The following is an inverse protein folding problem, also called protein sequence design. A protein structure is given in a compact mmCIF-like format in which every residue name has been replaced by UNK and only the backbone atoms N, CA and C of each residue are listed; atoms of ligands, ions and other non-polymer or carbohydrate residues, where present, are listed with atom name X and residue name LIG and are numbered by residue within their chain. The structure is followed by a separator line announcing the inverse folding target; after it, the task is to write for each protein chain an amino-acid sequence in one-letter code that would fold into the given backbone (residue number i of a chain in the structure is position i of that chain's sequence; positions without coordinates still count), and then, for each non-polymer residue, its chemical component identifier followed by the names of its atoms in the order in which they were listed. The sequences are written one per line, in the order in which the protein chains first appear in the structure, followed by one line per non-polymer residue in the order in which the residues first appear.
data_IF_951231599303
#
_entry.id   IF_951231599303
#
_cell.length_a   1.000
_cell.length_b   1.000
_cell.length_c   1.000
_cell.angle_alpha   90.00
_cell.angle_beta   90.00
_cell.angle_gamma   90.00
#
_symmetry.space_group_name_H-M   'P 1'
#
loop_
_entity.id
_entity.type
_entity.pdbx_description
1 polymer ?
#
# COMPACT_ATOMS: atom_id res chain seq x y z
N UNK A 1 -18.67 -4.73 12.81
CA UNK A 1 -18.31 -3.81 12.00
C UNK A 1 -18.05 -2.81 12.96
N UNK A 2 -17.31 -1.80 12.80
CA UNK A 2 -16.52 -0.97 13.56
C UNK A 2 -15.34 -1.55 14.20
N UNK A 3 -15.13 -2.58 14.80
CA UNK A 3 -14.03 -3.18 15.20
C UNK A 3 -12.72 -3.21 13.97
N UNK A 4 -11.07 -3.51 14.31
CA UNK A 4 -10.34 -3.55 13.94
C UNK A 4 -9.42 -4.76 13.59
N UNK A 5 -8.79 -5.41 12.63
CA UNK A 5 -8.13 -6.14 12.48
C UNK A 5 -6.94 -6.15 11.72
N UNK A 6 -5.85 -6.84 12.59
CA UNK A 6 -4.47 -6.73 12.30
C UNK A 6 -4.31 -7.60 11.51
N UNK A 7 -3.00 -7.31 10.51
CA UNK A 7 -2.97 -8.54 9.48
C UNK A 7 -0.93 -8.50 9.47
N UNK A 8 -0.65 -9.37 9.88
CA UNK A 8 1.17 -9.71 10.05
C UNK A 8 1.26 -10.87 8.89
N UNK A 9 0.85 -10.26 7.46
CA UNK A 9 1.46 -10.98 6.80
C UNK A 9 2.17 -10.30 5.49
N UNK A 10 3.40 -11.33 5.43
CA UNK A 10 4.17 -10.95 3.79
C UNK A 10 3.62 -10.15 2.73
N UNK A 11 4.30 -9.37 1.86
CA UNK A 11 3.67 -9.09 0.51
C UNK A 11 3.91 -9.98 -0.28
N UNK A 12 2.26 -10.23 -0.52
CA UNK A 12 1.45 -11.57 -1.25
C UNK A 12 0.39 -11.42 -1.49
N UNK A 13 -0.29 -12.13 -2.41
CA UNK A 13 -1.73 -12.51 -2.61
C UNK A 13 -2.48 -12.16 -1.47
N UNK A 14 -2.14 -13.25 -0.29
CA UNK A 14 -2.97 -13.49 0.77
C UNK A 14 -2.95 -12.20 1.37
N UNK A 15 -2.20 -11.77 1.87
CA UNK A 15 -2.16 -10.08 2.10
C UNK A 15 -3.31 -9.02 1.45
N UNK A 16 -3.47 -9.22 0.21
CA UNK A 16 -4.32 -8.60 -0.71
C UNK A 16 -5.29 -9.13 -0.26
N UNK A 17 -5.54 -10.49 -0.15
CA UNK A 17 -6.71 -11.53 0.21
C UNK A 17 -7.20 -10.80 1.72
N UNK A 18 -6.52 -10.92 2.41
CA UNK A 18 -7.04 -10.81 4.28
C UNK A 18 -7.00 -9.29 4.26
N UNK A 19 -6.40 -8.26 3.55
CA UNK A 19 -6.97 -6.80 3.88
C UNK A 19 -8.13 -6.60 3.12
N UNK A 20 -8.63 -7.38 1.64
CA UNK A 20 -10.25 -7.36 1.06
C UNK A 20 -11.08 -7.91 2.02
N UNK A 21 -11.07 -9.04 2.54
CA UNK A 21 -11.76 -9.78 3.54
C UNK A 21 -12.35 -9.05 4.60
N UNK A 22 -11.20 -8.29 5.40
CA UNK A 22 -11.08 -7.77 6.43
C UNK A 22 -12.29 -6.51 6.50
N UNK A 23 -11.90 -5.63 4.90
CA UNK A 23 -12.94 -4.58 4.85
C UNK A 23 -14.18 -5.38 4.32
N UNK A 24 -14.26 -6.17 4.07
CA UNK A 24 -16.01 -6.74 3.32
C UNK A 24 -16.53 -6.91 4.56
N UNK A 25 -15.89 -7.90 6.03
CA UNK A 25 -16.31 -8.00 7.07
C UNK A 25 -16.92 -6.57 7.65
N UNK A 26 -16.60 -5.34 7.14
CA UNK A 26 -16.76 -4.47 7.83
C UNK A 26 -16.16 -4.27 8.99
N UNK A 27 -14.75 -4.73 8.94
CA UNK A 27 -13.43 -4.09 10.13
C UNK A 27 -12.86 -2.88 9.68
N UNK A 28 -12.38 -2.73 10.18
CA UNK A 28 -10.99 -1.76 9.89
C UNK A 28 -9.51 -2.56 9.52
N UNK A 29 -8.69 -2.15 8.47
CA UNK A 29 -7.44 -2.98 8.47
C UNK A 29 -6.28 -2.25 9.41
N UNK A 30 -5.58 -2.71 10.14
CA UNK A 30 -4.52 -1.99 10.84
C UNK A 30 -3.24 -2.94 9.90
N UNK A 31 -2.83 -2.79 9.35
CA UNK A 31 -1.43 -3.07 8.76
C UNK A 31 -0.26 -3.47 9.88
N UNK A 32 0.15 -4.78 9.94
CA UNK A 32 1.87 -4.58 11.15
C UNK A 32 2.81 -5.22 9.89
N UNK A 33 3.71 -4.32 9.92
CA UNK A 33 4.77 -4.78 8.73
C UNK A 33 5.50 -6.00 10.11
N UNK A 34 5.88 -6.97 9.14
CA UNK A 34 6.74 -8.02 10.44
C UNK A 34 7.90 -7.88 10.18
N UNK A 35 8.68 -6.62 9.77
CA UNK A 35 9.90 -6.11 9.62
C UNK A 35 10.21 -5.12 11.17
N UNK A 36 9.16 -4.92 11.42
CA UNK A 36 9.76 -4.03 12.67
C UNK A 36 9.96 -4.96 14.00
N UNK A 37 10.02 -3.93 15.05
CA UNK A 37 10.62 -4.55 15.92
C UNK A 37 9.51 -5.22 17.15
N UNK A 38 9.74 -5.99 17.88
CA UNK A 38 8.00 -7.08 18.49
C UNK A 38 7.65 -5.52 19.79
N UNK A 39 8.76 -4.96 20.04
CA UNK A 39 8.66 -4.15 21.69
C UNK A 39 7.23 -2.72 20.34
N UNK A 40 7.39 -2.42 19.07
CA UNK A 40 6.63 -1.62 18.33
C UNK A 40 5.44 -2.08 17.80
N UNK A 41 5.30 -3.53 17.33
CA UNK A 41 4.40 -4.02 16.97
C UNK A 41 3.36 -4.13 18.17
N UNK A 42 4.09 -4.71 19.36
CA UNK A 42 3.19 -5.03 20.67
C UNK A 42 2.40 -3.47 21.22
N UNK A 43 3.36 -2.36 21.13
CA UNK A 43 2.50 -1.01 21.30
C UNK A 43 1.19 -0.57 20.35
N UNK A 44 1.42 -0.86 18.58
CA UNK A 44 0.66 -0.95 18.19
C UNK A 44 -0.95 -2.00 18.37
N UNK A 45 -0.43 -2.77 18.65
CA UNK A 45 -1.56 -3.68 19.18
C UNK A 45 -2.17 -3.16 20.47
N UNK A 46 -1.71 -2.78 21.49
CA UNK A 46 -1.88 -2.41 22.84
C UNK A 46 -2.46 -1.21 22.36
N UNK A 47 -2.34 -0.27 21.74
CA UNK A 47 -2.82 0.90 21.38
C UNK A 47 -4.19 0.82 20.71
N UNK A 48 -4.43 0.08 19.04
CA UNK A 48 -5.38 -0.16 18.43
C UNK A 48 -6.03 -1.05 18.96
N UNK A 49 -5.91 -1.94 19.72
CA UNK A 49 -6.68 -3.43 20.08
C UNK A 49 -7.42 -3.86 19.29
N UNK A 50 -6.86 -4.50 18.11
CA UNK A 50 -7.82 -5.00 17.10
C UNK A 50 -8.43 -6.40 17.74
N UNK A 51 -9.95 -6.50 17.36
CA UNK A 51 -10.38 -7.63 17.89
C UNK A 51 -9.67 -8.98 17.11
N UNK A 52 -9.05 -9.24 16.46
CA UNK A 52 -8.48 -10.34 15.34
C UNK A 52 -7.14 -9.92 15.03
N UNK A 53 -6.25 -10.91 14.80
CA UNK A 53 -4.73 -10.69 14.49
C UNK A 53 -4.75 -11.61 12.89
N UNK A 54 -4.62 -11.61 12.08
CA UNK A 54 -4.38 -12.44 10.84
C UNK A 54 -2.67 -12.37 10.74
N UNK A 55 -2.28 -13.49 10.86
CA UNK A 55 -0.89 -13.54 10.38
C UNK A 55 -0.58 -15.03 10.30
N UNK A 56 0.98 -15.07 9.48
CA UNK A 56 1.71 -16.69 9.57
C UNK A 56 1.74 -17.54 10.90
N UNK A 57 2.46 -18.31 11.03
CA UNK A 57 2.01 -19.59 12.06
C UNK A 57 3.55 -18.63 13.37
N UNK A 58 4.33 -18.12 12.48
CA UNK A 58 5.67 -18.01 12.88
C UNK A 58 5.18 -16.54 13.86
N UNK A 59 4.68 -15.50 12.66
CA UNK A 59 4.17 -13.87 13.29
C UNK A 59 3.00 -14.27 14.63
N UNK A 60 2.29 -15.30 14.39
CA UNK A 60 1.15 -15.96 15.75
C UNK A 60 1.96 -16.40 16.84
N UNK A 61 3.16 -17.18 16.92
CA UNK A 61 4.22 -16.87 18.32
C UNK A 61 4.57 -16.26 18.86
N UNK A 62 4.96 -15.00 17.83
CA UNK A 62 5.43 -13.48 18.42
C UNK A 62 4.34 -12.84 19.24
N UNK A 63 3.19 -13.13 19.26
CA UNK A 63 2.14 -12.67 20.23
C UNK A 63 1.18 -13.47 21.12
N UNK A 64 1.19 -14.65 20.83
CA UNK A 64 0.15 -15.42 21.61
C UNK A 64 0.54 -15.18 23.04
N UNK A 65 1.33 -14.09 24.09
CA UNK A 65 1.14 -13.61 25.21
C UNK A 65 0.17 -12.68 25.52
N UNK A 66 -0.80 -12.06 24.19
CA UNK A 66 -1.16 -10.98 24.04
C UNK A 66 -2.62 -11.25 24.70
N UNK A 67 -3.20 -10.58 26.22
CA UNK A 67 -4.39 -11.10 26.41
C UNK A 67 -5.65 -10.43 25.42
N UNK A 68 -6.91 -11.70 25.62
CA UNK A 68 -7.54 -11.27 24.87
C UNK A 68 -7.33 -10.72 23.40
N UNK A 69 -6.90 -11.08 22.42
CA UNK A 69 -6.27 -10.69 21.33
C UNK A 69 -6.81 -12.52 20.62
N UNK A 70 -7.87 -12.43 19.59
CA UNK A 70 -7.91 -13.46 19.14
C UNK A 70 -7.14 -13.78 17.51
N UNK A 71 -6.86 -15.11 17.54
CA UNK A 71 -6.07 -14.63 16.62
C UNK A 71 -6.54 -16.09 15.27
N UNK A 72 -5.97 -16.06 13.62
CA UNK A 72 -6.12 -16.47 12.50
C UNK A 72 -4.63 -16.91 11.73
N UNK A 73 -4.82 -18.25 11.68
CA UNK A 73 -3.35 -18.39 10.88
C UNK A 73 -4.20 -18.47 9.44
N UNK A 74 -3.44 -17.87 8.48
CA UNK A 74 -4.15 -17.83 7.31
C UNK A 74 -3.63 -18.90 6.31
N UNK A 75 -2.48 -19.86 6.72
CA UNK A 75 -2.05 -21.28 6.31
C UNK A 75 -2.81 -22.49 6.95
N UNK A 76 -3.76 -22.17 7.28
CA UNK A 76 -4.68 -23.07 7.90
C UNK A 76 -6.33 -22.96 7.09
N UNK A 77 -6.50 -24.21 6.76
CA UNK A 77 -7.80 -24.01 5.92
C UNK A 77 -9.29 -23.58 6.70
N UNK A 78 -9.57 -22.44 5.88
CA UNK A 78 -10.37 -21.62 7.04
C UNK A 78 -11.73 -23.10 6.44
N UNK A 79 -12.71 -23.17 7.49
CA UNK A 79 -13.75 -23.51 6.92
C UNK A 79 -14.48 -23.23 5.79
N UNK A 80 -15.69 -23.80 5.31
CA UNK A 80 -16.48 -22.22 4.31
C UNK A 80 -17.62 -21.88 5.23
N UNK A 81 -17.36 -21.13 5.19
CA UNK A 81 -18.28 -20.08 6.28
C UNK A 81 -19.26 -20.39 5.35
N UNK A 82 -20.56 -20.21 6.40
CA UNK A 82 -22.26 -19.90 5.90
C UNK A 82 -22.32 -18.63 4.81
N UNK A 83 -22.99 -18.85 3.59
CA UNK A 83 -23.72 -17.80 3.35
C UNK A 83 -24.25 -16.58 3.80
N UNK A 84 -23.71 -16.13 5.10
CA UNK A 84 -23.99 -15.08 5.80
C UNK A 84 -23.87 -13.84 4.88
N UNK A 85 -25.35 -12.70 5.26
CA UNK A 85 -24.63 -11.88 4.61
C UNK A 85 -23.91 -10.96 5.21
N UNK A 86 -22.61 -10.33 4.38
CA UNK A 86 -21.38 -9.48 4.55
C UNK A 86 -22.08 -8.28 5.08
N UNK A 87 -21.29 -8.29 6.50
CA UNK A 87 -21.42 -6.34 7.11
C UNK A 87 -20.93 -5.84 6.45
N UNK A 88 -22.39 -4.80 5.92
CA UNK A 88 -21.97 -3.59 4.88
C UNK A 88 -21.12 -2.78 6.15
N UNK A 89 -20.16 -1.96 5.80
CA UNK A 89 -19.47 -1.02 5.88
C UNK A 89 -20.41 0.30 6.10
N UNK A 90 -20.21 1.32 7.00
CA UNK A 90 -21.36 2.38 6.56
C UNK A 90 -20.02 4.05 6.45
N UNK A 91 -20.48 4.77 5.79
CA UNK A 91 -19.44 6.18 5.17
C UNK A 91 -18.63 6.21 6.19
N UNK A 92 -19.04 6.80 7.82
CA UNK A 92 -18.37 7.17 8.75
C UNK A 92 -17.60 6.18 9.59
N UNK A 93 -17.34 4.39 9.02
CA UNK A 93 -16.82 4.10 9.87
C UNK A 93 -15.33 3.44 9.80
N UNK A 94 -14.43 3.52 10.32
CA UNK A 94 -12.86 3.16 10.19
C UNK A 94 -12.75 2.65 8.75
N UNK A 95 -11.74 2.56 7.74
CA UNK A 95 -11.31 2.01 6.59
C UNK A 95 -9.76 1.26 7.05
N UNK A 96 -8.91 1.96 8.11
CA UNK A 96 -7.98 1.42 7.95
C UNK A 96 -6.91 2.35 8.72
N UNK A 97 -6.23 1.78 9.75
CA UNK A 97 -4.97 2.22 10.71
C UNK A 97 -3.79 2.15 10.37
N UNK A 98 -3.52 3.23 10.13
CA UNK A 98 -1.47 3.66 9.95
C UNK A 98 -1.03 4.68 10.81
N UNK A 99 0.29 3.22 11.38
CA UNK A 99 0.85 4.44 12.69
C UNK A 99 2.21 5.22 11.78
N UNK A 100 2.13 6.52 12.79
CA UNK A 100 3.00 7.34 11.84
C UNK A 100 3.99 7.47 13.40
N UNK A 101 5.11 8.14 12.96
CA UNK A 101 5.99 8.39 13.95
C UNK A 101 5.31 9.95 14.72
N UNK A 102 5.02 9.64 16.26
CA UNK A 102 4.72 10.19 16.80
C UNK A 102 5.53 11.75 17.24
N UNK A 103 5.22 13.34 17.45
CA UNK A 103 6.49 14.37 17.86
C UNK A 103 7.10 13.94 18.50
N UNK A 104 6.42 13.01 19.62
CA UNK A 104 6.90 12.25 21.33
C UNK A 104 7.61 11.38 21.31
N UNK A 105 7.78 10.85 20.18
CA UNK A 105 8.81 9.63 19.36
C UNK A 105 7.56 8.29 19.79
N UNK A 106 6.72 8.25 20.49
CA UNK A 106 5.89 7.30 20.22
C UNK A 106 4.92 7.30 19.17
N UNK A 107 4.73 6.41 18.55
CA UNK A 107 3.84 6.42 17.18
C UNK A 107 2.14 6.60 17.32
N UNK A 108 1.72 6.84 16.53
CA UNK A 108 0.13 6.94 16.67
C UNK A 108 -0.48 6.92 15.25
N UNK A 109 -1.62 5.75 15.83
CA UNK A 109 -2.44 5.25 15.12
C UNK A 109 -3.57 6.18 14.28
N UNK A 110 -3.29 6.48 12.64
CA UNK A 110 -4.10 7.65 12.04
C UNK A 110 -5.13 6.48 11.36
N UNK A 111 -6.91 7.14 12.02
CA UNK A 111 -7.57 6.32 11.55
C UNK A 111 -8.58 7.09 10.28
N UNK A 112 -8.21 6.78 9.51
CA UNK A 112 -9.05 7.00 8.39
C UNK A 112 -9.93 6.47 7.74
N UNK A 113 -11.87 7.30 7.81
CA UNK A 113 -13.06 6.94 7.50
C UNK A 113 -13.15 5.99 6.08
N UNK A 114 -14.14 5.37 5.94
CA UNK A 114 -14.46 5.26 4.44
C UNK A 114 -14.92 6.07 2.91
N UNK A 115 -15.57 7.04 3.99
CA UNK A 115 -15.49 8.36 2.77
C UNK A 115 -14.51 8.76 2.14
N UNK A 116 -13.28 9.26 3.18
CA UNK A 116 -12.70 9.89 2.89
C UNK A 116 -11.40 8.88 1.84
N UNK A 117 -11.65 7.34 2.32
CA UNK A 117 -10.37 6.51 1.22
C UNK A 117 -11.32 6.67 -0.33
N UNK A 118 -12.53 6.14 -0.12
CA UNK A 118 -12.96 6.19 -1.17
C UNK A 118 -13.25 7.46 -1.97
N UNK A 119 -13.52 8.71 -1.79
CA UNK A 119 -13.36 10.09 -2.23
C UNK A 119 -11.77 10.23 -2.59
N UNK A 120 -10.88 9.85 -2.44
CA UNK A 120 -9.46 9.52 -2.43
C UNK A 120 -9.06 9.14 -4.18
N UNK A 121 -9.55 7.39 -3.53
CA UNK A 121 -9.65 6.48 -5.14
C UNK A 121 -10.67 6.57 -5.81
N UNK A 122 -11.76 7.65 -5.66
CA UNK A 122 -12.51 7.79 -6.75
C UNK A 122 -11.83 9.34 -7.68
N UNK A 123 -11.26 10.01 -6.60
CA UNK A 123 -10.58 11.20 -7.64
C UNK A 123 -9.60 10.56 -8.70
N UNK A 124 -8.17 9.50 -7.55
CA UNK A 124 -7.56 8.95 -8.69
C UNK A 124 -8.03 8.62 -9.89
N UNK A 125 -9.01 7.72 -9.80
CA UNK A 125 -10.04 7.00 -11.19
C UNK A 125 -10.13 8.18 -12.07
N UNK A 126 -10.80 9.23 -11.50
CA UNK A 126 -11.28 10.16 -12.91
C UNK A 126 -10.06 10.87 -13.32
N UNK A 127 -8.97 11.36 -12.39
CA UNK A 127 -7.86 12.31 -12.74
C UNK A 127 -6.70 11.59 -13.51
N UNK A 128 -6.74 10.30 -13.48
CA UNK A 128 -5.64 8.94 -14.14
C UNK A 128 -6.60 7.91 -14.32
N UNK A 129 -7.33 7.98 -14.48
CA UNK A 129 -7.72 6.70 -15.49
C UNK A 129 -7.78 5.17 -15.58
N UNK A 130 -7.71 4.16 -14.84
CA UNK A 130 -6.91 2.84 -15.28
C UNK A 130 -8.00 1.95 -16.05
N UNK A 131 -7.95 1.18 -16.54
CA UNK A 131 -8.54 0.31 -17.22
C UNK A 131 -8.19 -1.05 -17.10
N UNK A 132 -8.71 -2.10 -17.71
CA UNK A 132 -8.42 -3.26 -17.52
C UNK A 132 -6.77 -3.68 -18.23
N UNK A 133 -6.38 -3.05 -19.30
CA UNK A 133 -5.03 -3.49 -19.67
C UNK A 133 -4.17 -2.51 -18.70
N UNK A 134 -4.37 -1.96 -17.56
CA UNK A 134 -3.22 -1.29 -16.81
C UNK A 134 -2.69 -2.38 -15.94
N UNK A 135 -1.44 -2.43 -15.51
CA UNK A 135 -0.83 -3.27 -14.48
C UNK A 135 -0.35 -1.92 -13.66
N UNK A 136 -1.00 -1.88 -12.00
CA UNK A 136 -0.36 -1.34 -11.26
C UNK A 136 0.38 -2.49 -10.44
N UNK A 137 1.78 -1.78 -9.92
CA UNK A 137 2.10 -2.32 -9.00
C UNK A 137 2.41 -2.17 -7.22
N UNK A 138 2.51 -3.21 -6.74
CA UNK A 138 2.29 -3.05 -5.34
C UNK A 138 3.39 -3.14 -4.65
N UNK A 139 4.17 -2.48 -4.09
CA UNK A 139 5.75 -2.35 -3.98
C UNK A 139 6.12 -1.67 -2.83
N UNK A 140 4.63 -0.49 -2.11
CA UNK A 140 4.82 0.21 -1.13
C UNK A 140 4.72 -1.07 0.67
N UNK A 141 5.63 -0.60 1.16
CA UNK A 141 5.38 -1.38 2.51
C UNK A 141 3.72 -0.87 3.09
N UNK A 142 2.71 -2.34 2.98
CA UNK A 142 1.94 -1.92 4.17
C UNK A 142 1.27 -1.34 5.05
N UNK A 143 2.62 -0.50 6.01
CA UNK A 143 2.85 0.23 6.72
C UNK A 143 2.49 1.67 6.10
N UNK A 144 2.28 1.95 5.13
CA UNK A 144 2.74 3.33 4.61
C UNK A 144 1.42 3.40 4.01
N UNK A 145 0.44 4.47 3.75
CA UNK A 145 -0.98 4.95 3.46
C UNK A 145 -1.08 4.53 1.67
N UNK A 146 0.35 5.36 1.26
CA UNK A 146 0.33 4.90 -0.61
C UNK A 146 0.03 3.85 -0.74
N UNK A 147 0.53 2.64 0.14
CA UNK A 147 -0.14 1.71 -0.14
C UNK A 147 -1.61 1.55 -0.56
N UNK A 148 -2.69 1.76 -0.04
CA UNK A 148 -3.88 1.70 0.42
C UNK A 148 -4.36 1.74 -1.15
N UNK A 149 -3.86 2.87 -1.84
CA UNK A 149 -4.19 2.86 -3.60
C UNK A 149 -3.71 2.08 -4.13
N UNK A 150 -2.50 1.63 -3.85
CA UNK A 150 -2.23 0.45 -4.80
C UNK A 150 -3.03 -1.31 -4.63
N UNK A 151 -3.53 -1.20 -3.14
CA UNK A 151 -4.18 -2.01 -3.37
C UNK A 151 -5.47 -2.35 -3.82
N UNK A 152 -6.17 -1.05 -3.56
CA UNK A 152 -7.93 -0.95 -3.93
C UNK A 152 -8.13 -0.32 -5.32
N UNK A 153 -7.27 1.05 -5.80
CA UNK A 153 -7.52 1.12 -7.16
C UNK A 153 -7.67 -0.03 -8.32
N UNK A 154 -6.71 -0.64 -8.21
CA UNK A 154 -6.58 -1.43 -9.54
C UNK A 154 -8.17 -2.50 -9.28
N UNK A 155 -8.23 -2.81 -8.58
CA UNK A 155 -9.61 -3.40 -8.61
C UNK A 155 -10.99 -2.65 -8.64
N UNK A 156 -11.08 -1.07 -8.27
CA UNK A 156 -12.07 -0.27 -8.25
C UNK A 156 -12.40 -0.26 -9.59
N UNK A 157 -11.39 -0.44 -11.34
CA UNK A 157 -10.70 -0.42 -12.22
C UNK A 157 -11.29 -1.28 -13.37
N UNK A 158 -10.60 -2.32 -12.71
CA UNK A 158 -11.25 -3.45 -12.84
C UNK A 158 -9.08 -3.93 -13.91
N UNK A 159 -8.39 -3.18 -13.14
CA UNK A 159 -6.90 -3.34 -13.88
C UNK A 159 -6.11 -4.42 -12.84
N UNK A 160 -5.09 -4.61 -13.42
CA UNK A 160 -4.27 -5.80 -12.92
C UNK A 160 -3.39 -5.43 -11.67
N UNK A 161 -3.42 -5.87 -10.74
CA UNK A 161 -2.33 -5.55 -9.60
C UNK A 161 -0.95 -6.78 -9.52
N UNK A 162 -0.08 -6.15 -9.87
CA UNK A 162 1.18 -6.97 -9.40
C UNK A 162 2.02 -6.86 -8.17
N UNK A 163 2.45 -7.70 -7.66
CA UNK A 163 3.33 -8.06 -6.38
C UNK A 163 4.79 -7.79 -6.53
N UNK A 164 5.22 -7.02 -6.00
CA UNK A 164 6.84 -7.14 -5.53
C UNK A 164 7.27 -8.18 -4.49
N UNK A 165 8.22 -9.00 -4.83
CA UNK A 165 9.07 -9.70 -4.13
C UNK A 165 8.82 -8.65 -2.45
N UNK A 166 9.08 -9.76 -1.21
CA UNK A 166 9.70 -8.56 -0.03
C UNK A 166 10.96 -8.02 -0.31
N UNK A 167 10.69 -7.04 0.40
CA UNK A 167 11.99 -5.97 -0.10
C UNK A 167 12.86 -5.87 -1.15
N UNK A 168 12.21 -6.04 -2.23
CA UNK A 168 12.26 -5.74 -3.82
C UNK A 168 12.66 -4.12 -3.97
N UNK A 169 11.37 -3.65 -3.49
CA UNK A 169 11.38 -1.98 -3.63
C UNK A 169 12.85 -1.49 -3.15
N UNK A 170 13.40 -1.60 -2.30
CA UNK A 170 15.01 -1.47 -1.74
C UNK A 170 16.16 -1.53 -3.09
N UNK A 171 15.75 -2.23 -3.84
CA UNK A 171 16.35 -3.19 -5.10
C UNK A 171 16.29 -2.24 -6.02
N UNK A 172 16.84 -0.92 -6.82
CA UNK A 172 16.83 -0.91 -8.35
C UNK A 172 16.55 -1.63 -9.48
N UNK A 173 17.48 -2.67 -9.22
CA UNK A 173 17.54 -3.74 -10.41
C UNK A 173 16.38 -4.80 -10.09
N UNK A 174 15.97 -5.22 -9.74
CA UNK A 174 14.74 -5.86 -8.90
C UNK A 174 13.47 -5.43 -9.46
N UNK A 175 13.53 -3.99 -9.30
CA UNK A 175 12.29 -2.88 -9.51
C UNK A 175 12.20 -2.98 -11.34
N UNK A 176 13.35 -3.18 -11.84
CA UNK A 176 13.61 -2.89 -13.05
C UNK A 176 13.22 -4.26 -14.12
N UNK A 177 13.66 -5.73 -13.17
CA UNK A 177 13.18 -6.54 -13.73
C UNK A 177 11.81 -6.94 -13.72
N UNK A 178 11.46 -5.98 -12.21
CA UNK A 178 9.93 -6.47 -12.10
C UNK A 178 8.88 -6.07 -13.03
N UNK A 179 9.13 -4.44 -13.52
CA UNK A 179 8.53 -3.87 -14.64
C UNK A 179 8.48 -4.47 -15.83
N UNK A 180 9.72 -4.81 -15.89
CA UNK A 180 9.82 -5.69 -17.62
C UNK A 180 8.96 -6.93 -17.54
N UNK A 181 9.19 -7.38 -16.81
CA UNK A 181 8.78 -8.94 -16.48
C UNK A 181 7.12 -8.61 -16.49
N UNK A 182 6.23 -7.54 -15.83
CA UNK A 182 4.91 -8.19 -15.87
C UNK A 182 4.70 -6.89 -16.53
N UNK A 183 4.77 -6.15 -17.21
CA UNK A 183 4.47 -4.75 -18.53
C UNK A 183 3.58 -3.72 -17.27
N UNK A 184 4.46 -3.73 -16.04
CA UNK A 184 3.93 -2.60 -14.95
C UNK A 184 3.58 -1.09 -16.04
N UNK A 185 1.94 -0.62 -15.46
CA UNK A 185 1.85 0.88 -16.34
C UNK A 185 1.80 1.33 -15.34
N UNK A 186 1.51 1.45 -14.13
CA UNK A 186 1.60 2.38 -12.91
C UNK A 186 2.34 2.14 -11.72
N UNK A 187 2.89 3.14 -10.88
CA UNK A 187 3.99 2.74 -9.86
C UNK A 187 3.94 3.91 -9.25
N UNK A 188 4.08 3.68 -7.90
CA UNK A 188 5.08 5.16 -7.05
C UNK A 188 6.08 5.13 -6.40
N UNK A 189 7.03 6.07 -6.77
CA UNK A 189 8.29 6.31 -5.73
C UNK A 189 8.19 7.20 -4.67
N UNK A 190 8.84 7.07 -3.44
CA UNK A 190 9.64 7.85 -3.19
C UNK A 190 10.42 9.15 -3.48
N UNK A 191 10.90 10.21 -3.60
CA UNK A 191 11.74 10.60 -4.59
C UNK A 191 13.67 10.25 -4.38
N UNK A 192 13.43 10.01 -3.12
CA UNK A 192 14.67 9.60 -3.31
C UNK A 192 15.37 7.60 -3.38
N UNK A 193 14.31 6.82 -3.57
CA UNK A 193 14.25 5.68 -4.36
C UNK A 193 14.29 5.96 -5.82
N UNK A 194 13.39 6.89 -6.38
CA UNK A 194 13.30 7.58 -7.65
C UNK A 194 14.86 7.86 -8.04
N UNK A 195 15.25 8.41 -7.29
CA UNK A 195 16.91 8.71 -7.49
C UNK A 195 17.72 7.59 -8.06
N UNK A 196 17.74 6.80 -6.76
CA UNK A 196 18.66 5.57 -6.51
C UNK A 196 18.09 4.73 -7.94
N UNK A 197 16.78 4.60 -8.53
CA UNK A 197 16.11 3.67 -9.77
C UNK A 197 16.66 4.33 -11.08
N UNK A 198 16.81 5.99 -10.88
CA UNK A 198 17.17 6.65 -11.89
C UNK A 198 18.65 6.30 -12.06
N UNK A 199 19.67 6.68 -11.69
CA UNK A 199 20.94 6.22 -11.58
C UNK A 199 21.26 5.01 -11.94
N UNK A 200 20.80 3.92 -11.48
CA UNK A 200 20.73 2.94 -11.98
C UNK A 200 20.54 2.43 -13.38
N UNK A 201 19.31 3.18 -14.14
CA UNK A 201 19.51 3.00 -15.60
C UNK A 201 20.47 2.91 -16.47
N UNK A 202 20.36 1.91 -17.30
CA UNK A 202 20.93 1.34 -18.36
C UNK A 202 20.36 1.64 -19.86
N UNK A 203 20.77 1.81 -21.02
CA UNK A 203 20.01 1.37 -22.38
C UNK A 203 19.42 0.42 -21.95
N UNK A 204 19.33 -0.72 -21.47
CA UNK A 204 18.45 -1.89 -22.07
C UNK A 204 17.71 -1.50 -20.35
N UNK A 205 17.65 -1.43 -19.52
CA UNK A 205 16.79 -0.62 -18.19
C UNK A 205 15.75 -0.02 -18.78
N UNK A 206 15.97 1.02 -19.26
CA UNK A 206 15.02 2.21 -19.85
C UNK A 206 14.23 1.48 -20.36
N UNK A 207 14.67 0.45 -21.20
CA UNK A 207 13.07 -0.09 -22.37
C UNK A 207 12.24 -0.56 -21.18
N UNK A 208 12.81 -1.29 -20.18
CA UNK A 208 11.59 -1.55 -18.93
C UNK A 208 10.27 -0.73 -18.60
N UNK A 209 10.95 0.81 -18.58
CA UNK A 209 10.20 1.59 -18.48
C UNK A 209 9.10 2.44 -19.25
N UNK A 210 9.02 1.60 -20.80
CA UNK A 210 8.49 2.25 -21.67
C UNK A 210 7.07 1.77 -21.51
N UNK A 211 6.53 1.08 -20.65
CA UNK A 211 5.39 0.68 -20.46
C UNK A 211 4.49 1.38 -19.07
N UNK A 212 5.38 1.97 -18.83
CA UNK A 212 5.23 3.17 -17.78
C UNK A 212 4.34 4.46 -18.34
N UNK A 213 2.68 4.96 -17.75
CA UNK A 213 2.07 5.57 -18.09
C UNK A 213 1.77 6.76 -17.15
N UNK A 214 1.93 5.56 -16.05
CA UNK A 214 1.44 6.83 -14.70
C UNK A 214 2.57 6.29 -13.41
N UNK A 215 3.26 7.27 -13.07
CA UNK A 215 4.53 7.65 -12.12
C UNK A 215 4.31 8.12 -11.39
N UNK A 216 4.18 8.13 -9.75
CA UNK A 216 3.75 9.10 -8.93
C UNK A 216 4.72 8.99 -8.05
N UNK A 217 5.44 10.36 -7.39
CA UNK A 217 6.21 10.37 -6.02
C UNK A 217 4.95 11.24 -5.64
N UNK A 218 5.39 11.19 -4.18
CA UNK A 218 5.37 11.47 -2.57
C UNK A 218 5.91 11.51 -1.37
N UNK A 219 5.80 12.07 -0.65
CA UNK A 219 6.71 11.22 0.75
C UNK A 219 7.41 12.34 1.62
N UNK A 220 8.00 13.01 0.08
CA UNK A 220 9.58 13.81 0.61
C UNK A 220 9.36 14.20 -0.82
N UNK A 221 9.93 15.91 -0.55
CA UNK A 221 10.47 16.97 -2.27
C UNK A 221 11.07 16.56 -3.33
N UNK A 222 10.31 16.59 -4.12
CA UNK A 222 10.67 16.15 -5.26
C UNK A 222 11.62 17.23 -6.30
N UNK A 223 12.96 16.58 -6.55
CA UNK A 223 13.63 18.06 -6.68
C UNK A 223 13.57 17.73 -8.22
N UNK A 224 13.56 19.45 -9.16
CA UNK A 224 13.42 19.30 -10.22
C UNK A 224 14.58 18.79 -11.34
N UNK A 225 15.61 18.48 -10.54
CA UNK A 225 16.80 18.23 -11.45
C UNK A 225 16.38 16.62 -11.74
N UNK A 226 16.37 16.18 -10.93
CA UNK A 226 15.22 14.56 -10.58
C UNK A 226 14.10 14.16 -11.94
N UNK A 227 13.55 15.04 -11.91
CA UNK A 227 12.14 15.60 -13.06
C UNK A 227 12.65 15.28 -14.30
N UNK A 228 13.76 16.39 -14.21
CA UNK A 228 14.36 16.39 -15.93
C UNK A 228 14.64 15.05 -16.89
N UNK A 229 16.14 14.47 -15.65
CA UNK A 229 16.66 13.49 -15.62
C UNK A 229 15.41 12.01 -15.97
N UNK A 230 14.87 11.79 -15.25
CA UNK A 230 13.49 10.91 -15.88
C UNK A 230 13.08 11.01 -16.88
N UNK A 231 12.30 12.51 -17.23
CA UNK A 231 11.78 12.48 -18.65
C UNK A 231 12.72 13.11 -19.43
N UNK A 232 14.23 12.98 -19.58
CA UNK A 232 15.26 12.97 -19.96
C UNK A 232 15.42 11.39 -20.74
N UNK A 233 15.48 10.08 -19.82
CA UNK A 233 15.86 9.17 -19.48
C UNK A 233 14.63 8.11 -20.30
N UNK A 234 13.50 8.53 -19.90
CA UNK A 234 11.91 7.74 -20.10
C UNK A 234 11.16 8.31 -20.98
N UNK A 235 10.77 9.40 -20.39
CA UNK A 235 9.95 10.15 -21.92
C UNK A 235 8.84 10.07 -21.24
N UNK A 236 8.57 9.20 -19.83
CA UNK A 236 7.20 8.76 -19.12
C UNK A 236 6.54 9.75 -17.96
N UNK A 237 5.21 10.00 -17.71
CA UNK A 237 4.45 11.03 -17.07
C UNK A 237 5.17 10.90 -15.77
N UNK A 238 5.47 11.62 -14.89
CA UNK A 238 5.75 11.61 -13.28
C UNK A 238 4.88 12.63 -13.25
N UNK A 239 4.11 12.48 -11.72
CA UNK A 239 3.26 13.23 -11.18
C UNK A 239 3.67 13.38 -9.63
N UNK A 240 3.47 15.04 -8.91
CA UNK A 240 4.01 14.90 -7.66
C UNK A 240 2.56 15.11 -6.96
N UNK A 241 2.60 13.72 -5.97
CA UNK A 241 1.52 14.25 -4.89
C UNK A 241 2.03 14.62 -3.49
N UNK A 242 1.00 15.36 -3.02
CA UNK A 242 1.44 15.94 -1.36
C UNK A 242 0.18 15.21 -0.74
N UNK A 243 0.57 15.04 0.58
CA UNK A 243 -0.70 14.66 2.03
C UNK A 243 -0.41 14.14 2.84
N UNK A 244 -0.39 14.59 3.97
CA UNK A 244 -0.38 13.97 5.63
C UNK A 244 -0.95 12.14 5.36
N UNK A 245 -1.02 11.27 6.32
CA UNK A 245 -1.49 10.04 6.54
C UNK A 245 -2.97 10.54 6.97
N UNK A 246 -2.75 11.90 7.92
CA UNK A 246 -4.47 12.35 8.36
C UNK A 246 -5.04 12.67 7.36
N UNK A 247 -5.01 12.98 6.09
CA UNK A 247 -5.63 13.27 5.02
C UNK A 247 -6.08 12.24 3.65
N UNK A 248 -5.69 11.26 4.31
CA UNK A 248 -6.66 10.03 3.41
C UNK A 248 -5.13 10.00 2.26
N UNK A 249 -3.90 9.78 2.63
CA UNK A 249 -3.03 9.62 1.65
C UNK A 249 -2.19 11.16 1.11
N UNK A 250 -2.95 12.01 0.30
CA UNK A 250 -2.71 12.79 -0.62
C UNK A 250 -3.53 14.12 -0.83
N UNK A 251 -3.63 15.10 -0.57
CA UNK A 251 -4.79 16.14 -0.64
C UNK A 251 -4.24 17.11 -1.62
N UNK A 252 -2.83 16.92 -2.61
CA UNK A 252 -3.00 17.94 -3.88
C UNK A 252 -1.89 17.04 -4.55
N UNK A 253 -1.98 17.82 -6.16
CA UNK A 253 -1.03 17.08 -7.41
C UNK A 253 -0.64 17.90 -8.20
N UNK A 254 0.49 17.63 -9.04
CA UNK A 254 1.08 18.30 -9.77
C UNK A 254 1.90 17.37 -10.83
N UNK A 255 1.54 17.72 -12.15
CA UNK A 255 2.32 16.95 -13.30
C UNK A 255 3.71 17.74 -13.09
N UNK A 256 4.59 16.59 -12.65
CA UNK A 256 6.11 17.04 -12.97
C UNK A 256 6.80 17.15 -14.24
N UNK A 257 6.36 16.43 -14.71
CA UNK A 257 7.05 16.05 -16.21
C UNK A 257 6.24 14.76 -17.29
N UNK A 258 6.46 15.27 -18.08
CA UNK A 258 5.03 14.57 -19.62
C UNK A 258 4.64 15.33 -19.87
N UNK A 259 3.13 14.63 -20.69
CA UNK A 259 1.98 15.31 -21.45
C UNK A 259 0.84 15.55 -20.28
#
# INVERSE_FOLDING_TARGET
PGDSVAGALPRSVFLTLALHGIVEAGAAWLPLDTGYPDDRLRMMLEDARPSLLIATEDQLARFSDIPGLESLCYQQPLAAGDDAPLALSKPDHTAYIIFTSGSTGRPKGVMVGQTAIVNRLLWMQDRYPLSADDVVAQKTPCSFDVSVWEFWWPFIAGAQLVMAEPEAHRDPQAMQQFFARYGVTTTHFVPSMLAAFVASLDADSVAACRTLRRVFCSGEALPTELCREWERLTGAPLHNLYGPTEAAVDVSWYPACGP
#
